data_IF_275994584030
#
_entry.id   IF_275994584030
#
_cell.length_a   1.000
_cell.length_b   1.000
_cell.length_c   1.000
_cell.angle_alpha   90.00
_cell.angle_beta   90.00
_cell.angle_gamma   90.00
#
_symmetry.space_group_name_H-M   'P 1'
#
loop_
_entity.id
_entity.type
_entity.pdbx_description
1 polymer ?
#
# COMPACT_ATOMS: atom_id res chain seq x y z
N UNK A 1 -19.95 -12.79 -16.79
CA UNK A 1 -19.54 -12.26 -15.77
C UNK A 1 -20.27 -11.36 -14.62
N UNK A 2 -19.93 -11.20 -13.55
CA UNK A 2 -21.11 -10.49 -12.73
C UNK A 2 -19.42 -9.76 -12.06
N UNK A 3 -19.74 -8.90 -11.76
CA UNK A 3 -18.94 -7.68 -11.26
C UNK A 3 -19.80 -7.05 -10.21
N UNK A 4 -18.79 -7.04 -9.21
CA UNK A 4 -19.34 -6.52 -7.98
C UNK A 4 -18.16 -5.14 -7.89
N UNK A 5 -19.00 -4.13 -7.10
CA UNK A 5 -18.33 -2.90 -6.74
C UNK A 5 -18.75 -2.45 -5.37
N UNK A 6 -17.65 -1.93 -4.12
CA UNK A 6 -18.47 -2.02 -3.17
C UNK A 6 -17.91 -0.43 -3.14
N UNK A 7 -19.09 0.36 -2.37
CA UNK A 7 -19.02 2.17 -2.84
C UNK A 7 -19.34 1.49 -0.92
N UNK A 8 -18.22 3.14 -0.52
CA UNK A 8 -18.38 3.36 0.91
C UNK A 8 -19.19 5.11 0.64
N UNK A 9 -19.93 5.37 1.80
CA UNK A 9 -20.13 6.62 2.13
C UNK A 9 -19.24 7.64 2.01
N UNK A 10 -18.30 6.97 3.25
CA UNK A 10 -16.86 7.59 3.73
C UNK A 10 -15.76 6.96 3.13
N UNK A 11 -14.21 7.62 2.95
CA UNK A 11 -13.37 7.25 3.22
C UNK A 11 -12.95 6.86 4.59
N UNK A 12 -12.00 6.09 5.16
CA UNK A 12 -11.51 6.06 6.14
C UNK A 12 -10.85 4.87 6.46
N UNK A 13 -9.92 4.70 7.54
CA UNK A 13 -9.58 3.29 7.96
C UNK A 13 -10.12 1.84 8.10
N UNK A 14 -11.44 2.26 8.63
CA UNK A 14 -12.17 1.80 9.12
C UNK A 14 -12.99 0.95 7.67
N UNK A 15 -12.79 1.39 7.21
CA UNK A 15 -12.93 0.38 5.23
C UNK A 15 -12.10 -0.33 4.98
N UNK A 16 -10.68 -0.43 5.44
CA UNK A 16 -9.73 -1.27 4.63
C UNK A 16 -9.76 -2.83 5.12
N UNK A 17 -10.20 -3.17 5.96
CA UNK A 17 -10.48 -4.49 5.61
C UNK A 17 -11.54 -5.27 4.94
N UNK A 18 -12.57 -4.58 4.64
CA UNK A 18 -13.53 -4.59 3.17
C UNK A 18 -13.04 -4.58 1.90
N UNK A 19 -12.54 -3.05 1.66
CA UNK A 19 -11.41 -3.12 0.82
C UNK A 19 -10.47 -3.96 0.82
N UNK A 20 -9.46 -4.77 1.10
CA UNK A 20 -8.95 -5.77 1.13
C UNK A 20 -9.25 -7.19 0.68
N UNK A 21 -10.62 -7.53 1.47
CA UNK A 21 -11.50 -8.93 1.24
C UNK A 21 -12.18 -9.21 -0.31
N UNK A 22 -12.96 -7.69 -0.65
CA UNK A 22 -12.67 -7.41 -2.11
C UNK A 22 -12.01 -7.78 -3.20
N UNK A 23 -10.43 -6.90 -3.19
CA UNK A 23 -9.44 -7.27 -3.70
C UNK A 23 -9.36 -8.39 -3.71
N UNK A 24 -8.58 -9.51 -2.57
CA UNK A 24 -8.37 -10.68 -2.58
C UNK A 24 -9.19 -11.52 -2.85
N UNK A 25 -10.57 -11.38 -3.39
CA UNK A 25 -12.13 -12.53 -3.78
C UNK A 25 -11.61 -12.19 -5.31
N UNK A 26 -11.36 -10.76 -5.65
CA UNK A 26 -11.24 -10.42 -7.23
C UNK A 26 -9.72 -11.17 -7.59
N UNK A 27 -8.51 -11.21 -6.92
CA UNK A 27 -7.80 -11.35 -7.19
C UNK A 27 -7.68 -13.34 -7.43
N UNK A 28 -8.22 -13.79 -6.35
CA UNK A 28 -8.43 -15.29 -6.55
C UNK A 28 -9.32 -15.66 -7.60
N UNK A 29 -10.66 -14.68 -7.92
CA UNK A 29 -11.47 -14.70 -8.69
C UNK A 29 -10.59 -14.58 -10.36
N UNK A 30 -9.68 -13.71 -10.82
CA UNK A 30 -8.99 -13.67 -11.79
C UNK A 30 -7.62 -14.30 -11.95
N UNK A 31 -7.29 -15.01 -11.06
CA UNK A 31 -5.92 -15.90 -10.81
C UNK A 31 -4.99 -15.15 -11.14
N UNK A 32 -4.94 -13.75 -10.25
CA UNK A 32 -3.78 -13.19 -10.35
C UNK A 32 -3.21 -13.12 -8.34
N UNK A 33 -2.00 -13.18 -9.18
CA UNK A 33 -0.87 -13.75 -7.89
C UNK A 33 0.02 -12.29 -7.61
N UNK A 34 -0.27 -11.04 -7.70
CA UNK A 34 0.18 -10.19 -6.81
C UNK A 34 -0.96 -9.07 -6.63
N UNK A 35 -0.95 -8.31 -5.32
CA UNK A 35 -1.51 -7.22 -5.06
C UNK A 35 -0.55 -5.82 -5.09
N UNK A 36 -0.80 -4.88 -5.32
CA UNK A 36 0.20 -3.78 -4.94
C UNK A 36 -0.81 -3.44 -3.77
N UNK A 37 -0.09 -2.49 -3.21
CA UNK A 37 -0.61 -1.20 -2.15
C UNK A 37 0.00 -0.71 -2.01
N UNK A 38 -0.38 0.81 -1.85
CA UNK A 38 0.14 1.82 -1.26
C UNK A 38 0.23 1.87 0.62
N UNK A 39 1.47 2.12 1.16
CA UNK A 39 1.13 1.95 2.92
C UNK A 39 2.49 3.08 3.02
N UNK A 40 1.98 4.03 3.43
CA UNK A 40 3.41 4.71 4.39
C UNK A 40 4.23 4.04 5.40
N UNK A 41 3.07 3.86 6.67
CA UNK A 41 3.96 2.71 7.43
C UNK A 41 3.77 1.22 7.81
N UNK A 42 3.32 0.94 6.39
CA UNK A 42 3.04 -0.27 6.53
C UNK A 42 1.63 -1.17 7.25
N UNK A 43 0.73 -0.45 7.86
CA UNK A 43 -0.32 -1.04 8.45
C UNK A 43 -0.96 -1.61 7.64
N UNK A 44 -1.53 -1.17 6.06
CA UNK A 44 -2.28 -1.46 5.15
C UNK A 44 -1.77 -2.86 4.50
N UNK A 45 -0.60 -2.81 3.99
CA UNK A 45 0.81 -4.18 3.98
C UNK A 45 0.59 -5.18 4.92
N UNK A 46 0.75 -4.69 6.16
CA UNK A 46 0.37 -5.94 7.34
C UNK A 46 -0.91 -6.34 6.90
N UNK A 47 -2.06 -5.72 6.85
CA UNK A 47 -3.52 -6.26 6.53
C UNK A 47 -3.41 -7.10 5.39
N UNK A 48 -3.15 -6.60 4.43
CA UNK A 48 -3.04 -7.50 2.84
C UNK A 48 -2.50 -8.45 2.90
N UNK A 49 -1.05 -8.53 3.57
CA UNK A 49 -0.16 -9.81 3.57
C UNK A 49 -1.28 -10.46 4.55
N UNK A 50 -1.85 -10.70 5.73
CA UNK A 50 -2.21 -11.43 6.28
C UNK A 50 -3.48 -12.49 5.45
N UNK A 51 -4.08 -11.09 4.91
CA UNK A 51 -5.11 -11.90 4.16
C UNK A 51 -4.48 -12.90 2.62
N UNK A 52 -3.68 -12.10 2.47
CA UNK A 52 -3.18 -13.02 0.81
C UNK A 52 -1.97 -13.98 1.45
N UNK A 53 -1.48 -14.50 1.80
CA UNK A 53 -0.54 -15.43 2.69
C UNK A 53 -1.28 -16.44 2.40
N UNK A 54 -2.59 -16.87 3.09
CA UNK A 54 -3.20 -18.22 2.80
C UNK A 54 -3.42 -18.51 1.23
N UNK A 55 -3.56 -17.65 0.76
CA UNK A 55 -4.11 -17.50 -0.93
C UNK A 55 -2.47 -17.94 -1.82
N UNK A 56 -1.29 -17.57 -1.20
CA UNK A 56 -0.34 -17.65 -2.29
C UNK A 56 0.06 -16.23 -2.62
N UNK A 57 -0.85 -15.28 -2.09
CA UNK A 57 -0.49 -13.87 -3.15
C UNK A 57 0.28 -13.34 -2.83
N UNK A 58 1.21 -12.37 -3.38
CA UNK A 58 2.36 -11.85 -2.86
C UNK A 58 1.82 -10.43 -2.93
N UNK A 59 2.28 -9.78 -1.69
CA UNK A 59 2.16 -8.60 -1.35
C UNK A 59 2.67 -7.72 -1.72
N UNK A 60 2.92 -6.35 -2.51
CA UNK A 60 3.64 -5.18 -2.85
C UNK A 60 3.50 -4.15 -1.70
N UNK A 61 4.14 -3.49 -0.86
CA UNK A 61 4.20 -2.64 -0.71
C UNK A 61 4.79 -1.31 -1.09
N UNK A 62 4.01 -0.47 -1.26
CA UNK A 62 4.56 1.02 -2.35
C UNK A 62 4.67 1.83 -1.61
N UNK A 63 5.93 2.84 -0.68
CA UNK A 63 6.19 3.56 -0.07
C UNK A 63 6.41 4.79 -0.24
N UNK A 64 5.98 6.49 0.44
CA UNK A 64 6.51 7.69 0.12
C UNK A 64 8.10 7.67 -0.23
N UNK A 65 8.30 8.40 -1.28
CA UNK A 65 9.83 8.68 -1.60
C UNK A 65 10.32 9.59 -0.64
N UNK A 66 11.06 9.41 -0.67
CA UNK A 66 12.24 10.05 0.88
C UNK A 66 12.26 11.95 0.84
N UNK A 67 11.94 12.22 -0.49
CA UNK A 67 11.72 14.13 -0.24
C UNK A 67 10.55 14.48 0.99
N UNK A 68 9.87 13.26 2.01
CA UNK A 68 8.83 13.65 2.46
C UNK A 68 9.10 13.10 3.56
N UNK A 69 10.43 12.64 3.84
CA UNK A 69 11.02 11.83 5.30
C UNK A 69 10.86 13.25 6.82
N UNK A 70 11.16 14.23 6.51
CA UNK A 70 11.15 15.43 7.46
C UNK A 70 9.88 15.59 8.17
N UNK A 71 8.45 15.06 7.10
CA UNK A 71 7.22 15.18 7.84
C UNK A 71 7.14 13.98 8.70
N UNK A 72 7.75 12.54 8.25
CA UNK A 72 7.60 11.51 9.31
C UNK A 72 6.37 10.63 8.08
N UNK A 73 6.37 10.96 7.09
CA UNK A 73 5.53 10.51 6.06
C UNK A 73 6.08 9.28 5.40
N UNK A 74 7.68 8.76 6.08
CA UNK A 74 8.37 7.81 5.38
C UNK A 74 7.91 6.61 6.51
N UNK A 75 8.36 5.30 5.49
CA UNK A 75 8.52 4.30 6.43
C UNK A 75 9.92 3.97 6.82
N UNK A 76 9.86 4.08 8.62
CA UNK A 76 10.95 3.70 9.42
C UNK A 76 11.49 2.62 9.01
N UNK A 77 13.42 2.09 9.56
CA UNK A 77 13.62 0.95 8.96
C UNK A 77 12.97 -0.20 9.70
N UNK A 78 12.40 0.30 11.25
CA UNK A 78 11.95 -0.59 11.84
C UNK A 78 10.80 -0.92 11.46
N UNK A 79 10.00 -0.15 10.70
CA UNK A 79 8.46 -0.66 10.00
C UNK A 79 8.73 -1.37 8.46
N UNK A 80 9.53 -1.48 7.93
CA UNK A 80 10.27 -1.78 6.79
C UNK A 80 10.82 -3.17 7.15
N UNK A 81 11.21 -3.40 8.32
CA UNK A 81 11.99 -4.59 8.92
C UNK A 81 10.33 -5.29 9.16
N UNK A 82 9.99 -4.97 10.17
CA UNK A 82 8.24 -5.46 10.17
C UNK A 82 7.14 -6.62 9.23
N UNK A 83 7.35 -5.53 8.03
CA UNK A 83 6.84 -5.80 6.95
C UNK A 83 7.50 -6.61 6.25
N UNK A 84 8.73 -6.33 5.73
CA UNK A 84 9.91 -7.78 5.09
C UNK A 84 9.60 -8.93 5.80
N UNK A 85 9.16 -9.29 6.92
CA UNK A 85 9.18 -10.18 7.70
C UNK A 85 7.87 -10.66 7.79
N UNK A 86 7.45 -10.07 7.14
CA UNK A 86 5.36 -10.68 7.15
C UNK A 86 5.50 -11.09 5.52
N UNK A 87 6.92 -11.09 4.69
CA UNK A 87 6.58 -11.85 3.55
C UNK A 87 5.98 -10.24 1.83
N UNK A 88 6.29 -9.91 2.87
CA UNK A 88 5.81 -8.37 1.37
C UNK A 88 7.20 -7.54 1.20
N UNK A 89 7.17 -7.41 -0.17
CA UNK A 89 8.36 -6.78 -0.53
C UNK A 89 7.41 -5.54 -0.59
N UNK A 90 8.71 -4.35 -0.33
CA UNK A 90 8.80 -2.99 -0.09
C UNK A 90 9.30 -2.49 -1.20
N UNK A 91 8.80 -1.20 -1.99
CA UNK A 91 9.69 -0.62 -2.99
C UNK A 91 9.59 0.71 -2.82
N UNK A 92 10.21 1.53 -2.81
CA UNK A 92 9.80 2.98 -2.10
C UNK A 92 9.68 3.73 -3.78
N UNK A 93 8.50 3.88 -3.54
CA UNK A 93 7.60 4.61 -4.47
C UNK A 93 8.36 5.60 -5.66
N UNK A 94 8.35 5.84 -6.68
CA UNK A 94 8.63 7.05 -7.82
C UNK A 94 7.24 7.66 -8.12
N UNK A 95 6.41 8.75 -7.64
CA UNK A 95 5.24 9.38 -8.57
C UNK A 95 5.79 10.79 -8.80
N UNK A 96 6.44 10.45 -9.75
CA UNK A 96 7.24 11.60 -10.64
C UNK A 96 6.60 13.30 -10.13
N UNK A 97 5.18 13.33 -11.02
CA UNK A 97 4.67 14.14 -10.60
C UNK A 97 4.08 14.58 -9.67
N UNK A 98 3.75 13.64 -8.37
CA UNK A 98 3.07 13.51 -7.29
C UNK A 98 3.78 13.88 -6.55
N UNK A 99 4.78 13.00 -6.13
CA UNK A 99 5.35 13.26 -5.04
C UNK A 99 6.89 13.78 -4.96
N UNK A 100 7.31 13.67 -5.68
CA UNK A 100 8.67 13.64 -6.08
C UNK A 100 8.80 15.08 -6.39
N UNK A 101 8.13 15.49 -7.74
CA UNK A 101 8.43 17.15 -8.01
C UNK A 101 7.46 17.73 -6.85
N UNK A 102 6.63 17.47 -6.20
CA UNK A 102 6.14 18.52 -5.29
C UNK A 102 6.91 18.53 -4.15
N UNK A 103 7.78 17.36 -3.66
CA UNK A 103 8.68 17.29 -2.95
C UNK A 103 9.84 18.39 -2.85
N UNK A 104 10.44 18.54 -4.21
CA UNK A 104 11.48 18.79 -4.38
C UNK A 104 10.84 20.83 -4.82
N UNK A 105 10.12 20.99 -5.21
CA UNK A 105 8.85 22.35 -5.05
C UNK A 105 8.92 23.06 -3.49
N UNK A 106 8.91 21.89 -2.58
CA UNK A 106 8.26 22.53 -1.53
C UNK A 106 9.48 23.09 -0.66
N UNK A 107 10.92 22.10 -0.99
CA UNK A 107 12.17 22.49 -0.50
C UNK A 107 12.84 23.41 -0.66
N UNK A 108 12.43 23.88 -2.11
CA UNK A 108 12.98 25.18 -2.85
C UNK A 108 12.31 26.35 -2.93
N UNK A 109 11.06 26.24 -2.53
CA UNK A 109 9.72 27.37 -2.40
C UNK A 109 8.93 27.41 -1.28
N UNK A 110 8.95 26.30 -0.06
CA UNK A 110 8.01 26.29 0.72
C UNK A 110 8.54 26.73 2.22
#
# INVERSE_FOLDING_TARGET
MKLETLVFDKGGAEHTAATLDCAVARALALGIKQIVVASSHGGTALEAAARCKPHGIQVIAVSLGHGWESLGWCMTPEERSRVEAAGVRVVTGIHALGDDVGSALTKEHG
#
